data_IF_594937773983
#
_entry.id   IF_594937773983
#
_cell.length_a   1.000
_cell.length_b   1.000
_cell.length_c   1.000
_cell.angle_alpha   90.00
_cell.angle_beta   90.00
_cell.angle_gamma   90.00
#
_symmetry.space_group_name_H-M   'P 1'
#
loop_
_entity.id
_entity.type
_entity.pdbx_description
1 polymer ?
#
# COMPACT_ATOMS: atom_id res chain seq x y z
N UNK A 1 -5.83 -11.15 21.46
CA UNK A 1 -6.91 -11.09 22.07
C UNK A 1 -7.28 -10.57 22.42
N UNK A 2 -6.48 -9.80 23.51
CA UNK A 2 -7.14 -8.71 24.40
C UNK A 2 -7.38 -7.31 23.85
N UNK A 3 -7.35 -7.63 22.63
CA UNK A 3 -8.35 -6.61 21.44
C UNK A 3 -8.64 -6.19 20.45
N UNK A 4 -9.33 -7.72 21.29
CA UNK A 4 -10.29 -7.60 20.23
C UNK A 4 -11.78 -6.80 19.55
N UNK A 5 -11.96 -6.84 21.06
CA UNK A 5 -13.58 -5.53 21.28
C UNK A 5 -13.01 -3.98 20.78
N UNK A 6 -12.01 -3.63 20.80
CA UNK A 6 -11.28 -2.42 19.99
C UNK A 6 -11.15 -2.48 18.56
N UNK A 7 -10.66 -3.58 18.54
CA UNK A 7 -10.54 -4.09 16.70
C UNK A 7 -11.67 -4.45 16.37
N UNK A 8 -12.90 -4.91 16.58
CA UNK A 8 -14.06 -4.86 15.73
C UNK A 8 -14.75 -3.59 15.91
N UNK A 9 -14.85 -2.31 17.15
CA UNK A 9 -15.26 -1.03 17.48
C UNK A 9 -14.31 -0.39 16.19
N UNK A 10 -13.37 -0.55 16.27
CA UNK A 10 -12.51 0.57 15.22
C UNK A 10 -13.36 -0.17 13.64
N UNK A 11 -13.15 -1.00 13.43
CA UNK A 11 -13.99 -1.95 11.67
C UNK A 11 -15.46 -1.80 11.73
N UNK A 12 -15.62 -1.57 13.07
CA UNK A 12 -17.38 -1.16 12.58
C UNK A 12 -17.04 0.49 12.18
N UNK A 13 -16.44 1.26 13.43
CA UNK A 13 -16.41 2.70 12.74
C UNK A 13 -15.71 3.28 11.78
N UNK A 14 -15.02 2.11 11.06
CA UNK A 14 -14.08 2.43 9.93
C UNK A 14 -15.17 2.28 8.50
N UNK A 15 -16.13 0.99 8.70
CA UNK A 15 -16.90 0.47 7.70
C UNK A 15 -18.54 1.99 7.46
N UNK A 16 -18.21 2.49 8.87
CA UNK A 16 -19.68 3.70 8.93
C UNK A 16 -19.23 4.84 8.49
N UNK A 17 -17.81 5.48 8.28
CA UNK A 17 -17.67 6.47 7.67
C UNK A 17 -17.11 5.87 6.29
N UNK A 18 -16.71 4.82 5.90
CA UNK A 18 -16.86 4.38 4.40
C UNK A 18 -18.09 4.90 4.10
N UNK A 19 -19.14 4.01 4.64
CA UNK A 19 -21.10 4.38 4.18
C UNK A 19 -21.35 5.69 4.54
N UNK A 20 -20.86 6.73 4.93
CA UNK A 20 -21.19 7.62 5.50
C UNK A 20 -21.20 8.93 4.08
N UNK A 21 -19.85 8.72 3.99
CA UNK A 21 -19.08 9.00 2.61
C UNK A 21 -19.44 9.07 1.34
N UNK A 22 -19.47 7.83 0.86
CA UNK A 22 -19.73 6.81 -0.39
C UNK A 22 -21.05 7.67 -0.30
N UNK A 23 -22.30 7.61 0.71
CA UNK A 23 -23.68 8.03 0.62
C UNK A 23 -23.81 9.55 0.20
N UNK A 24 -22.71 10.39 0.98
CA UNK A 24 -22.56 11.58 0.75
C UNK A 24 -22.51 12.18 -1.12
N UNK A 25 -21.85 11.24 -1.75
CA UNK A 25 -21.49 11.62 -3.00
C UNK A 25 -22.32 10.89 -4.34
N UNK A 26 -22.93 9.43 -3.33
CA UNK A 26 -23.73 8.75 -4.25
C UNK A 26 -25.23 8.84 -4.53
N UNK A 27 -25.76 9.88 -3.88
CA UNK A 27 -27.12 10.07 -3.56
C UNK A 27 -27.92 8.71 -2.75
N UNK A 28 -26.97 8.32 -1.83
CA UNK A 28 -27.60 6.87 -0.97
C UNK A 28 -27.54 5.64 -2.23
N UNK A 29 -27.17 5.21 -3.02
CA UNK A 29 -26.92 4.38 -3.67
C UNK A 29 -25.87 3.43 -3.28
N UNK A 30 -26.11 2.32 -2.53
CA UNK A 30 -25.43 1.01 -1.89
C UNK A 30 -24.18 0.94 -2.44
N UNK A 31 -24.38 0.64 -3.98
CA UNK A 31 -23.48 0.05 -5.07
C UNK A 31 -21.98 0.74 -4.90
N UNK A 32 -22.14 1.93 -4.63
CA UNK A 32 -21.00 2.77 -4.55
C UNK A 32 -20.26 2.09 -3.28
N UNK A 33 -21.01 2.57 -2.30
CA UNK A 33 -20.54 2.20 -0.95
C UNK A 33 -19.81 0.08 -1.24
N UNK A 34 -20.12 -0.48 -1.68
CA UNK A 34 -19.76 -2.05 -1.78
C UNK A 34 -18.87 -1.31 -3.10
N UNK A 35 -18.30 -0.89 -3.60
CA UNK A 35 -16.96 -0.94 -4.70
C UNK A 35 -16.26 -0.09 -4.13
N UNK A 36 -16.20 0.92 -3.44
CA UNK A 36 -14.55 1.54 -2.51
C UNK A 36 -14.75 1.13 -0.98
N UNK A 37 -15.56 0.36 -0.59
CA UNK A 37 -15.35 -0.83 0.40
C UNK A 37 -14.69 -1.39 0.38
N UNK A 38 -14.83 -2.58 -1.09
CA UNK A 38 -14.23 -3.62 -1.65
C UNK A 38 -12.40 -2.86 -2.08
N UNK A 39 -12.76 -1.89 -2.58
CA UNK A 39 -11.15 -1.09 -2.92
C UNK A 39 -10.25 -1.36 -1.85
N UNK A 40 -10.65 -0.35 -0.50
CA UNK A 40 -9.87 0.04 0.11
C UNK A 40 -9.70 -1.67 0.76
N UNK A 41 -10.30 -2.89 1.05
CA UNK A 41 -9.93 -3.78 1.40
C UNK A 41 -8.72 -4.18 0.83
N UNK A 42 -8.73 -4.56 -0.63
CA UNK A 42 -7.87 -5.01 -1.74
C UNK A 42 -6.74 -3.77 -1.67
N UNK A 43 -6.54 -2.76 -1.23
CA UNK A 43 -5.14 -2.54 -1.27
C UNK A 43 -4.79 -2.41 0.31
N UNK A 44 -5.18 -2.62 1.18
CA UNK A 44 -5.09 -3.51 2.71
C UNK A 44 -4.56 -4.47 2.68
N UNK A 45 -5.29 -5.79 2.03
CA UNK A 45 -4.62 -7.38 1.43
C UNK A 45 -3.59 -7.24 0.87
N UNK A 46 -2.92 -6.03 -0.38
CA UNK A 46 -1.53 -5.91 -0.77
C UNK A 46 -0.66 -5.01 -0.21
N UNK A 47 -0.74 -4.60 0.54
CA UNK A 47 -0.03 -3.80 1.16
C UNK A 47 0.51 -4.11 2.65
N UNK A 48 1.80 -4.58 2.54
CA UNK A 48 2.75 -4.80 3.59
C UNK A 48 3.78 -3.70 3.87
N UNK A 49 3.93 -3.92 5.65
CA UNK A 49 5.06 -2.62 5.92
C UNK A 49 5.97 -3.15 7.30
N UNK A 50 7.39 -3.36 6.55
CA UNK A 50 8.28 -4.05 7.49
C UNK A 50 9.00 -2.46 8.04
N UNK A 51 9.67 -3.00 9.58
CA UNK A 51 10.68 -1.82 10.21
C UNK A 51 11.67 -2.67 10.45
N UNK A 52 12.59 -2.06 10.44
CA UNK A 52 14.21 -2.25 11.13
C UNK A 52 14.42 -1.31 11.76
N UNK A 53 15.28 -1.97 12.70
CA UNK A 53 16.30 -0.83 13.99
C UNK A 53 17.50 -1.28 14.21
N UNK A 54 18.03 -0.31 13.69
CA UNK A 54 19.45 0.11 13.77
C UNK A 54 20.01 0.92 14.19
N UNK A 55 20.64 0.60 15.10
CA UNK A 55 21.94 1.76 15.97
C UNK A 55 20.98 2.90 16.52
N UNK A 56 19.65 2.64 16.98
CA UNK A 56 19.10 3.61 17.10
C UNK A 56 18.16 4.82 16.09
N UNK A 57 18.50 4.14 15.14
CA UNK A 57 17.36 4.66 13.95
C UNK A 57 16.64 3.53 13.76
N UNK A 58 15.48 3.68 13.17
CA UNK A 58 14.08 3.21 12.52
C UNK A 58 13.85 3.16 11.04
N UNK A 59 13.88 2.46 10.42
CA UNK A 59 13.91 2.44 9.39
C UNK A 59 12.39 1.32 8.30
N UNK A 60 11.49 2.02 8.20
CA UNK A 60 10.26 1.62 7.78
C UNK A 60 10.09 1.62 6.46
N UNK A 61 9.54 0.42 5.68
CA UNK A 61 9.92 0.11 4.19
C UNK A 61 8.13 -0.41 4.23
N UNK A 62 7.44 0.01 3.07
CA UNK A 62 6.57 -0.24 2.43
C UNK A 62 6.19 -1.49 1.30
N UNK A 63 5.79 -2.62 0.88
CA UNK A 63 5.46 -2.78 -0.13
C UNK A 63 4.31 -2.86 -0.72
N UNK A 64 3.94 -3.56 -2.03
CA UNK A 64 2.54 -3.41 -2.65
C UNK A 64 2.61 -5.13 -3.29
N UNK A 65 1.87 -5.80 -3.19
CA UNK A 65 1.33 -6.77 -3.99
C UNK A 65 0.97 -6.06 -5.78
N UNK A 66 1.12 -6.62 -6.63
CA UNK A 66 0.53 -6.44 -7.89
C UNK A 66 -0.82 -7.48 -7.95
N UNK A 67 -1.84 -6.68 -7.75
CA UNK A 67 -3.14 -7.09 -7.78
C UNK A 67 -3.95 -7.70 -9.00
N UNK A 68 -3.23 -6.79 -10.21
CA UNK A 68 -3.68 -7.29 -11.90
C UNK A 68 -2.96 -8.30 -11.96
N UNK A 69 -2.47 -8.46 -13.44
CA UNK A 69 -1.64 -9.41 -14.48
C UNK A 69 -0.11 -9.00 -13.63
N UNK A 70 0.55 -10.16 -13.28
CA UNK A 70 1.84 -10.20 -12.76
C UNK A 70 2.36 -10.16 -11.02
N UNK A 71 3.59 -10.87 -11.10
CA UNK A 71 4.06 -11.17 -9.70
C UNK A 71 4.80 -9.46 -8.97
N UNK A 72 4.90 -8.82 -9.93
CA UNK A 72 5.99 -7.90 -9.64
C UNK A 72 5.34 -6.65 -8.77
N UNK A 73 5.86 -6.42 -7.58
CA UNK A 73 5.75 -5.49 -6.27
C UNK A 73 5.95 -4.02 -6.64
N UNK A 74 5.12 -2.97 -6.33
CA UNK A 74 5.81 -1.98 -6.71
C UNK A 74 5.61 -1.58 -7.69
N UNK A 75 5.04 -2.03 -8.86
CA UNK A 75 4.95 -1.97 -9.99
C UNK A 75 3.91 -0.67 -10.35
N UNK A 76 4.92 0.92 -11.06
CA UNK A 76 4.64 1.72 -10.70
C UNK A 76 2.45 2.22 -10.55
N UNK A 77 2.07 1.20 -11.45
CA UNK A 77 0.31 1.18 -11.85
C UNK A 77 0.03 0.90 -10.80
N UNK A 78 0.37 -0.03 -9.57
CA UNK A 78 -0.62 -0.48 -8.41
C UNK A 78 -0.82 0.42 -7.32
N UNK A 79 0.63 1.13 -6.65
CA UNK A 79 0.52 2.06 -5.75
C UNK A 79 0.11 3.50 -6.75
N UNK A 80 -0.17 4.15 -7.64
CA UNK A 80 -0.69 5.09 -8.13
C UNK A 80 -2.77 4.91 -8.44
N UNK A 81 -2.59 3.51 -8.30
CA UNK A 81 -3.82 2.95 -8.40
C UNK A 81 -4.72 2.99 -7.04
N UNK A 82 -3.42 2.79 -6.34
CA UNK A 82 -4.30 2.66 -4.51
C UNK A 82 -4.25 4.33 -3.62
N UNK A 83 -3.47 4.78 -4.46
CA UNK A 83 -4.00 6.29 -3.86
C UNK A 83 -4.84 6.93 -3.08
N UNK A 84 -5.77 6.72 -4.10
CA UNK A 84 -6.82 7.39 -2.77
C UNK A 84 -7.60 6.98 -1.90
N UNK A 85 -7.13 5.21 -1.82
CA UNK A 85 -6.99 4.41 -0.40
C UNK A 85 -6.69 4.62 0.74
N UNK A 86 -4.93 4.55 0.21
CA UNK A 86 -3.80 5.82 1.10
C UNK A 86 -4.28 7.08 1.60
N UNK A 87 -4.93 8.19 0.56
CA UNK A 87 -5.52 8.95 0.75
C UNK A 87 -6.40 9.04 2.38
N UNK A 88 -7.14 8.31 2.28
CA UNK A 88 -8.98 8.02 2.52
C UNK A 88 -8.21 7.48 4.22
N UNK A 89 -7.32 6.72 3.81
CA UNK A 89 -6.78 5.75 5.39
C UNK A 89 -5.91 6.40 5.94
N UNK A 90 -4.74 6.40 5.83
CA UNK A 90 -3.62 7.19 6.34
C UNK A 90 -2.22 7.19 4.83
N UNK A 91 -2.23 8.67 4.61
CA UNK A 91 -1.50 9.08 3.73
C UNK A 91 0.21 8.60 4.01
N UNK A 92 0.43 8.43 5.23
CA UNK A 92 1.79 8.29 5.72
C UNK A 92 2.64 7.17 5.06
N UNK A 93 1.09 6.26 4.64
CA UNK A 93 1.58 4.56 4.34
C UNK A 93 2.02 4.95 2.64
N UNK A 94 1.28 5.89 1.76
CA UNK A 94 1.94 5.76 0.39
C UNK A 94 3.42 6.57 0.64
N UNK A 95 4.24 7.62 1.51
CA UNK A 95 5.10 7.86 2.14
C UNK A 95 5.85 6.80 2.03
N UNK A 96 5.84 5.66 2.72
CA UNK A 96 6.75 4.54 2.75
C UNK A 96 6.89 3.50 1.60
N UNK A 97 5.72 3.65 1.08
CA UNK A 97 5.84 2.69 -0.07
C UNK A 97 6.39 3.38 -1.54
N UNK A 98 6.23 4.58 -1.64
CA UNK A 98 6.97 5.35 -2.40
C UNK A 98 8.55 5.34 -1.99
N UNK A 99 9.06 6.22 -0.85
CA UNK A 99 10.31 5.83 -0.21
C UNK A 99 10.97 4.67 -0.33
N UNK A 100 10.39 3.43 -0.26
CA UNK A 100 10.79 2.19 -0.73
C UNK A 100 11.39 1.91 -2.03
N UNK A 101 10.36 2.58 -2.84
CA UNK A 101 10.99 2.70 -4.21
C UNK A 101 11.53 2.93 -4.74
N UNK A 102 11.60 4.32 -4.21
CA UNK A 102 12.91 5.85 -4.77
C UNK A 102 14.29 4.68 -4.71
N UNK A 103 14.13 4.69 -3.27
CA UNK A 103 15.61 3.92 -2.68
C UNK A 103 16.07 2.81 -3.46
N UNK A 104 14.67 2.04 -3.90
CA UNK A 104 15.57 0.77 -5.02
C UNK A 104 15.88 1.09 -6.29
N UNK A 105 15.02 2.41 -6.64
CA UNK A 105 15.38 2.91 -7.98
C UNK A 105 16.73 3.67 -7.99
N UNK A 106 16.89 4.41 -7.07
CA UNK A 106 18.85 5.27 -6.71
C UNK A 106 20.00 4.39 -6.29
N UNK A 107 19.49 2.52 -5.80
CA UNK A 107 20.32 1.54 -5.98
C UNK A 107 20.44 1.36 -7.13
N UNK A 108 19.95 1.55 -8.39
CA UNK A 108 20.34 0.36 -9.29
C UNK A 108 21.28 1.30 -10.18
N UNK A 109 22.25 1.23 -10.45
CA UNK A 109 23.00 1.86 -11.42
C UNK A 109 22.84 1.41 -12.94
N UNK A 110 21.29 2.22 -13.20
CA UNK A 110 21.28 1.99 -14.73
C UNK A 110 20.83 3.53 -15.20
N UNK A 111 21.41 3.69 -16.66
CA UNK A 111 21.28 5.32 -17.03
C UNK A 111 20.09 5.20 -17.48
N UNK A 112 19.07 4.01 -17.66
CA UNK A 112 18.28 4.08 -18.82
C UNK A 112 16.80 3.90 -18.08
N UNK A 113 16.89 4.29 -16.30
CA UNK A 113 15.27 3.98 -16.05
C UNK A 113 14.67 5.60 -15.86
N UNK A 114 13.49 5.54 -16.55
CA UNK A 114 12.54 6.15 -15.76
C UNK A 114 12.27 6.37 -14.33
N UNK A 115 11.94 7.45 -13.74
CA UNK A 115 11.07 7.11 -12.60
C UNK A 115 9.69 6.44 -12.59
N UNK A 116 9.82 5.48 -11.87
CA UNK A 116 9.04 4.89 -11.55
C UNK A 116 9.03 3.35 -12.72
N UNK A 117 9.72 2.83 -13.68
CA UNK A 117 10.16 1.66 -14.28
C UNK A 117 9.93 0.63 -13.77
N UNK A 118 10.83 0.62 -12.20
CA UNK A 118 11.08 -0.27 -11.63
C UNK A 118 10.17 -1.13 -10.52
N UNK A 119 10.32 -2.54 -10.44
CA UNK A 119 9.52 -3.11 -9.48
C UNK A 119 10.36 -3.41 -8.61
N UNK A 120 10.20 -3.84 -7.10
CA UNK A 120 10.61 -3.92 -6.37
C UNK A 120 11.07 -6.11 -6.14
N UNK A 121 10.74 -6.16 -7.40
CA UNK A 121 11.23 -8.08 -7.38
C UNK A 121 9.55 -8.90 -7.48
N UNK A 122 9.33 -10.03 -7.23
CA UNK A 122 8.67 -11.14 -7.20
C UNK A 122 7.70 -11.08 -5.72
N UNK A 123 6.92 -10.15 -5.54
CA UNK A 123 5.91 -10.44 -4.64
C UNK A 123 5.94 -12.23 -3.90
N UNK A 124 6.26 -12.33 -2.35
CA UNK A 124 6.18 -11.59 -1.26
C UNK A 124 7.96 -11.33 -1.50
N UNK A 125 8.89 -12.22 -2.04
CA UNK A 125 10.16 -11.50 -2.19
C UNK A 125 10.60 -10.06 -2.48
N UNK A 126 10.67 -9.24 -2.14
CA UNK A 126 10.64 -7.94 -2.83
C UNK A 126 12.03 -7.45 -2.88
N UNK A 127 13.14 -8.09 -2.27
CA UNK A 127 14.51 -8.19 -2.31
C UNK A 127 15.61 -8.03 -3.26
N UNK A 128 15.08 -7.55 -4.64
CA UNK A 128 15.71 -7.75 -5.94
C UNK A 128 17.08 -7.00 -5.61
N UNK A 129 17.37 -6.05 -4.77
CA UNK A 129 19.03 -5.92 -4.12
C UNK A 129 19.60 -6.84 -4.17
N UNK A 130 21.08 -6.99 -5.23
CA UNK A 130 22.12 -7.59 -4.99
C UNK A 130 22.46 -8.47 -3.66
N UNK A 131 22.76 -9.72 -3.38
CA UNK A 131 23.61 -10.23 -2.90
C UNK A 131 25.25 -10.30 -3.34
N UNK A 132 25.94 -9.53 -2.57
CA UNK A 132 27.29 -9.44 -3.41
C UNK A 132 27.83 -10.84 -2.30
N UNK A 133 28.60 -11.29 -3.47
CA UNK A 133 29.68 -12.45 -2.69
C UNK A 133 30.66 -11.57 -2.58
#
# INVERSE_FOLDING_TARGET
MRDYESAVQWAEHLDARILQDAASVSGRDDQYFNLVSIGARLVLAGFDITYSKEDGTTDIKAFMRNTGIGSKSNNALGPYASLPAFVYLNSTWMTYLLDSSMQHQNSLDLQDNFAASTDLGNYPNATSGYEAD
#
